data_IF_133490063233
#
_entry.id   IF_133490063233
#
_cell.length_a   1.000
_cell.length_b   1.000
_cell.length_c   1.000
_cell.angle_alpha   90.00
_cell.angle_beta   90.00
_cell.angle_gamma   90.00
#
_symmetry.space_group_name_H-M   'P 1'
#
loop_
_entity.id
_entity.type
_entity.pdbx_description
1 polymer ?
#
# COMPACT_ATOMS: atom_id res chain seq x y z
N UNK A 1 23.41 2.36 -45.22
CA UNK A 1 23.51 2.49 -43.89
C UNK A 1 23.53 4.23 -43.76
N UNK A 2 22.19 4.89 -43.07
CA UNK A 2 21.07 4.16 -41.91
C UNK A 2 20.43 4.84 -41.88
N UNK A 3 19.06 4.43 -42.36
CA UNK A 3 17.61 5.02 -41.95
C UNK A 3 17.57 5.08 -40.31
N UNK A 4 17.71 5.97 -39.66
CA UNK A 4 17.34 6.86 -38.39
C UNK A 4 15.72 6.88 -37.95
N UNK A 5 14.96 5.88 -37.69
CA UNK A 5 13.67 6.13 -37.43
C UNK A 5 13.46 6.67 -36.18
N UNK A 6 13.00 8.28 -36.30
CA UNK A 6 12.58 9.01 -34.96
C UNK A 6 11.03 8.68 -34.75
N UNK A 7 10.82 7.56 -34.23
CA UNK A 7 9.71 6.99 -33.41
C UNK A 7 9.25 8.28 -32.70
N UNK A 8 8.38 9.01 -32.87
CA UNK A 8 8.01 10.27 -31.86
C UNK A 8 6.63 9.60 -31.13
N UNK A 9 6.68 9.14 -29.81
CA UNK A 9 5.66 8.33 -28.72
C UNK A 9 5.07 9.96 -28.46
N UNK A 10 3.66 10.11 -29.13
CA UNK A 10 2.89 11.02 -28.15
C UNK A 10 2.62 10.74 -26.98
N UNK A 11 2.94 12.11 -26.34
CA UNK A 11 2.69 12.18 -24.74
C UNK A 11 1.19 11.69 -24.33
N UNK A 12 0.64 10.34 -24.36
CA UNK A 12 -0.30 10.09 -23.54
C UNK A 12 -1.19 10.85 -22.62
N UNK A 13 -1.65 11.69 -22.23
CA UNK A 13 -2.34 12.31 -20.60
C UNK A 13 -2.51 11.29 -19.93
N UNK A 14 -1.65 11.02 -19.36
CA UNK A 14 -1.42 10.30 -18.32
C UNK A 14 -2.53 10.92 -17.35
N UNK A 15 -3.17 9.49 -16.96
CA UNK A 15 -4.59 10.34 -16.02
C UNK A 15 -4.56 10.65 -14.56
N UNK A 16 -4.68 11.76 -14.26
CA UNK A 16 -4.39 12.43 -12.90
C UNK A 16 -5.33 11.50 -12.08
N UNK A 17 -4.21 11.04 -11.01
CA UNK A 17 -4.98 10.48 -9.75
C UNK A 17 -5.55 11.76 -9.35
N UNK A 18 -6.46 10.56 -8.23
CA UNK A 18 -7.80 11.80 -7.49
C UNK A 18 -7.94 11.35 -5.86
N UNK A 19 -7.84 11.70 -4.85
CA UNK A 19 -8.18 11.34 -3.63
C UNK A 19 -9.55 10.94 -3.24
N UNK A 20 -9.88 9.68 -3.50
CA UNK A 20 -11.76 8.85 -3.13
C UNK A 20 -12.38 10.06 -2.30
N UNK A 21 -11.76 10.16 -1.10
CA UNK A 21 -12.62 11.34 0.01
C UNK A 21 -12.83 12.55 -0.64
N UNK A 22 -11.83 12.97 -1.04
CA UNK A 22 -11.95 14.88 -1.08
C UNK A 22 -12.10 15.30 -2.54
N UNK A 23 -11.13 14.44 -3.52
CA UNK A 23 -10.98 14.30 -5.21
C UNK A 23 -9.80 15.34 -5.13
N UNK A 24 -9.28 15.96 -4.29
CA UNK A 24 -7.80 16.52 -4.80
C UNK A 24 -7.00 15.85 -5.35
N UNK A 25 -6.31 16.83 -6.14
CA UNK A 25 -5.05 15.84 -7.16
C UNK A 25 -4.16 15.27 -6.45
N UNK A 26 -3.81 14.22 -6.47
CA UNK A 26 -2.25 13.15 -6.30
C UNK A 26 -1.16 13.57 -6.99
N UNK A 27 -0.34 13.50 -5.88
CA UNK A 27 1.20 14.08 -6.30
C UNK A 27 1.60 12.27 -6.75
N UNK A 28 3.04 12.06 -7.41
CA UNK A 28 3.20 11.00 -7.85
C UNK A 28 4.09 10.46 -6.69
N UNK A 29 4.10 10.73 -5.35
CA UNK A 29 4.22 10.32 -4.55
C UNK A 29 3.25 9.84 -3.25
N UNK A 30 2.16 9.58 -3.97
CA UNK A 30 1.24 9.35 -3.15
C UNK A 30 0.96 7.69 -3.30
N UNK A 31 0.94 6.62 -2.46
CA UNK A 31 0.66 5.29 -2.11
C UNK A 31 -0.96 5.11 -2.30
N UNK A 32 -1.10 3.71 -2.66
CA UNK A 32 -2.55 3.13 -2.91
C UNK A 32 -2.58 2.58 -1.21
N UNK A 33 -3.57 3.01 -0.53
CA UNK A 33 -3.86 2.46 0.64
C UNK A 33 -4.29 0.62 0.57
N UNK A 34 -3.98 -0.24 1.45
CA UNK A 34 -3.62 -1.52 1.58
C UNK A 34 -5.53 -1.99 1.18
N UNK A 35 -6.21 -1.14 1.61
CA UNK A 35 -8.02 -1.21 0.97
C UNK A 35 -7.75 -0.78 -0.26
N UNK A 36 -6.52 -0.68 -1.35
CA UNK A 36 -6.86 -0.66 -2.41
C UNK A 36 -7.79 0.70 -3.34
N UNK A 37 -7.61 1.75 -2.55
CA UNK A 37 -8.10 2.65 -2.69
C UNK A 37 -6.85 4.03 -2.40
N UNK A 38 -7.02 4.81 -3.43
CA UNK A 38 -5.97 5.95 -3.12
C UNK A 38 -6.59 7.66 -2.32
N UNK A 39 -5.36 7.94 -1.75
CA UNK A 39 -5.75 9.01 -0.79
C UNK A 39 -4.86 10.14 -0.77
N UNK A 40 -5.55 11.53 -0.69
CA UNK A 40 -4.25 12.62 -0.04
C UNK A 40 -3.45 11.79 1.13
N UNK A 41 -2.34 12.81 1.57
CA UNK A 41 -1.99 12.53 2.64
C UNK A 41 -2.81 12.76 4.02
N UNK A 42 -3.66 13.96 4.04
CA UNK A 42 -5.06 14.03 5.01
C UNK A 42 -6.08 12.82 5.09
N UNK A 43 -6.46 12.09 4.20
CA UNK A 43 -6.81 10.90 4.02
C UNK A 43 -6.93 9.69 4.04
N UNK A 44 -4.97 9.46 3.98
CA UNK A 44 -4.16 8.07 4.08
C UNK A 44 -4.53 7.31 4.89
N UNK A 45 -4.59 8.04 6.24
CA UNK A 45 -4.84 7.23 7.50
C UNK A 45 -6.29 6.50 7.26
N UNK A 46 -6.03 5.55 8.22
CA UNK A 46 -7.52 4.47 7.83
C UNK A 46 -8.43 4.80 8.84
N UNK A 47 -8.24 5.28 9.90
CA UNK A 47 -9.72 6.35 10.67
C UNK A 47 -10.19 7.69 9.65
N UNK A 48 -9.34 8.36 8.66
CA UNK A 48 -10.10 8.72 7.90
C UNK A 48 -10.70 8.87 7.05
N UNK A 49 -10.63 7.36 6.79
CA UNK A 49 -11.43 7.11 5.42
C UNK A 49 -12.07 5.46 5.33
N UNK A 50 -12.07 5.59 6.99
CA UNK A 50 -13.16 4.28 7.01
C UNK A 50 -12.31 2.76 6.62
N UNK A 51 -11.15 2.91 6.61
CA UNK A 51 -10.77 1.60 6.09
C UNK A 51 -11.26 0.18 6.63
N UNK A 52 -11.64 -0.50 5.06
CA UNK A 52 -12.37 -1.53 5.72
C UNK A 52 -11.24 -2.90 5.75
N UNK A 53 -10.02 -2.54 5.60
CA UNK A 53 -8.97 -3.31 5.72
C UNK A 53 -8.63 -3.68 6.94
N UNK A 54 -8.24 -5.41 7.23
CA UNK A 54 -7.96 -5.67 8.45
C UNK A 54 -6.76 -6.05 8.77
N UNK A 55 -6.02 -4.87 9.41
CA UNK A 55 -4.92 -4.74 9.77
C UNK A 55 -4.31 -5.42 10.78
N UNK A 56 -5.29 -5.85 11.59
CA UNK A 56 -4.76 -6.71 13.16
C UNK A 56 -4.85 -8.08 12.57
N UNK A 57 -5.72 -8.78 11.47
CA UNK A 57 -5.44 -10.04 11.10
C UNK A 57 -4.18 -10.22 10.06
N UNK A 58 -3.68 -9.26 9.20
CA UNK A 58 -2.67 -9.29 8.36
C UNK A 58 -1.45 -9.01 9.29
N UNK A 59 -1.30 -8.56 10.34
CA UNK A 59 -0.19 -8.53 11.61
C UNK A 59 0.04 -9.57 11.92
N UNK A 60 -0.96 -10.76 12.87
CA UNK A 60 -0.96 -11.58 13.42
C UNK A 60 -0.61 -12.53 12.56
N UNK A 61 -0.94 -12.78 11.29
CA UNK A 61 -0.82 -14.13 9.80
C UNK A 61 0.56 -13.39 9.75
N UNK A 62 1.49 -12.16 9.20
CA UNK A 62 2.33 -12.13 9.17
C UNK A 62 3.41 -12.43 9.69
N UNK A 63 3.22 -12.21 11.12
CA UNK A 63 3.96 -12.66 12.58
C UNK A 63 3.92 -14.08 12.76
N UNK A 64 2.98 -14.63 12.69
CA UNK A 64 2.62 -16.07 12.82
C UNK A 64 3.30 -16.71 11.15
N UNK A 65 3.71 -16.19 10.35
CA UNK A 65 4.50 -17.01 9.64
C UNK A 65 6.02 -16.85 9.84
N UNK A 66 6.35 -15.10 9.87
CA UNK A 66 7.32 -14.51 10.58
C UNK A 66 8.14 -15.03 11.76
N UNK A 67 7.87 -15.14 12.89
CA UNK A 67 8.59 -15.49 13.83
C UNK A 67 8.34 -17.33 14.43
N UNK A 68 9.35 -17.81 14.95
CA UNK A 68 9.17 -18.66 15.45
C UNK A 68 8.99 -19.40 17.03
N UNK A 69 7.93 -19.78 16.77
CA UNK A 69 7.31 -20.00 18.28
C UNK A 69 8.65 -20.36 19.48
N UNK A 70 8.98 -19.48 20.39
CA UNK A 70 9.21 -20.10 21.79
C UNK A 70 8.19 -20.86 22.56
N UNK A 71 8.73 -21.88 22.64
CA UNK A 71 7.52 -22.98 23.56
C UNK A 71 8.65 -23.24 24.63
N UNK A 72 8.40 -22.52 26.29
CA UNK A 72 9.30 -23.10 27.36
C UNK A 72 8.65 -24.14 27.86
N UNK A 73 9.58 -25.28 28.05
CA UNK A 73 8.88 -26.52 29.07
C UNK A 73 8.92 -26.03 30.38
N UNK A 74 8.00 -26.06 31.27
CA UNK A 74 7.41 -25.86 32.29
C UNK A 74 8.79 -27.11 33.52
N UNK A 75 9.60 -26.51 34.02
CA UNK A 75 10.67 -27.73 34.67
C UNK A 75 10.30 -27.11 36.17
N UNK A 76 9.74 -28.77 36.51
CA UNK A 76 9.36 -28.69 38.38
C UNK A 76 10.52 -28.43 39.06
N UNK A 77 10.01 -27.52 39.92
CA UNK A 77 10.63 -27.33 41.11
C UNK A 77 11.31 -28.99 41.85
N UNK A 78 12.85 -28.89 41.86
CA UNK A 78 13.48 -29.45 42.85
C UNK A 78 13.56 -29.64 44.61
#
# INVERSE_FOLDING_TARGET
>A
MNTVDVSGAVPEKKAIRRCVSCRNKLSLTDFPCKCGLIHCSKHRLPETHNCTFDFKKNGQEFLSTSLVKVVGIKIDAI
#
